data_IF_955803608728
#
_entry.id   IF_955803608728
#
_cell.length_a   1.000
_cell.length_b   1.000
_cell.length_c   1.000
_cell.angle_alpha   90.00
_cell.angle_beta   90.00
_cell.angle_gamma   90.00
#
_symmetry.space_group_name_H-M   'P 1'
#
loop_
_entity.id
_entity.type
_entity.pdbx_description
1 polymer ?
#
# COMPACT_ATOMS: atom_id res chain seq x y z
N UNK A 1 14.75 -15.20 -5.24
CA UNK A 1 15.92 -14.07 -4.96
C UNK A 1 16.75 -14.21 -3.63
N UNK A 2 17.51 -14.43 -3.54
CA UNK A 2 18.26 -14.06 -2.36
C UNK A 2 18.11 -12.57 -1.22
N UNK A 3 17.09 -12.61 -1.07
CA UNK A 3 16.78 -11.38 -0.34
C UNK A 3 16.37 -11.76 1.11
N UNK A 4 16.96 -11.98 1.97
CA UNK A 4 16.49 -12.17 3.43
C UNK A 4 15.81 -11.22 4.24
N UNK A 5 14.50 -11.88 4.56
CA UNK A 5 13.42 -11.10 5.10
C UNK A 5 13.25 -11.63 6.54
N UNK A 6 12.59 -10.46 7.80
CA UNK A 6 11.98 -10.88 8.94
C UNK A 6 10.75 -10.89 8.69
N UNK A 7 9.99 -11.73 9.47
CA UNK A 7 8.68 -11.65 10.23
C UNK A 7 8.39 -11.51 11.31
N UNK A 8 7.52 -10.23 11.51
CA UNK A 8 6.83 -9.31 13.08
C UNK A 8 8.19 -8.83 13.44
N UNK A 9 8.98 -7.89 12.36
CA UNK A 9 10.23 -7.40 12.17
C UNK A 9 9.57 -5.76 13.43
N UNK A 10 10.62 -6.01 14.80
CA UNK A 10 10.49 -4.41 15.50
C UNK A 10 11.82 -3.07 14.94
N UNK A 11 11.24 -2.32 14.61
CA UNK A 11 11.22 -1.39 14.56
C UNK A 11 11.34 0.32 15.34
N UNK A 12 12.28 1.27 14.77
CA UNK A 12 11.68 2.43 15.27
C UNK A 12 12.01 3.80 14.96
N UNK A 13 11.45 5.03 14.67
CA UNK A 13 11.54 6.38 14.08
C UNK A 13 12.74 6.76 14.89
N UNK A 14 13.51 7.42 13.82
CA UNK A 14 13.86 8.89 14.42
C UNK A 14 13.75 9.48 15.92
N UNK A 15 12.67 9.84 16.16
CA UNK A 15 11.95 10.23 17.54
C UNK A 15 11.69 8.97 18.62
N UNK A 16 12.15 7.60 18.06
CA UNK A 16 11.87 6.80 18.81
C UNK A 16 10.58 5.83 18.92
N UNK A 17 9.57 6.43 18.05
CA UNK A 17 8.47 5.63 18.44
C UNK A 17 8.72 4.05 17.85
N UNK A 18 8.07 3.25 18.35
CA UNK A 18 8.41 2.15 17.87
C UNK A 18 7.27 1.71 17.39
N UNK A 19 7.74 0.37 16.31
CA UNK A 19 6.86 -0.05 15.17
C UNK A 19 6.74 -1.35 15.12
N UNK A 20 6.15 -2.50 14.15
CA UNK A 20 6.06 -3.86 14.36
C UNK A 20 5.68 -4.01 12.93
N UNK A 21 6.17 -4.78 12.06
CA UNK A 21 5.77 -4.74 10.39
C UNK A 21 5.54 -6.52 10.14
N UNK A 22 4.77 -6.32 9.68
CA UNK A 22 4.27 -8.36 9.08
C UNK A 22 6.15 -8.83 8.52
N UNK A 23 6.07 -7.94 7.56
CA UNK A 23 7.20 -8.24 6.72
C UNK A 23 8.29 -7.29 6.52
N UNK A 24 9.50 -6.96 6.76
CA UNK A 24 10.60 -6.58 6.69
C UNK A 24 11.47 -7.06 5.91
N UNK A 25 12.79 -5.97 4.81
CA UNK A 25 13.61 -6.76 4.15
C UNK A 25 13.84 -5.68 3.90
N UNK A 26 15.34 -5.66 3.02
CA UNK A 26 16.28 -4.36 2.81
C UNK A 26 17.12 -5.37 1.48
N UNK A 27 17.36 -4.04 0.58
CA UNK A 27 17.54 -4.17 -0.39
C UNK A 27 18.84 -2.86 -0.48
N UNK A 28 19.80 -2.96 -1.62
CA UNK A 28 20.33 -1.79 -1.62
C UNK A 28 19.76 -0.70 -1.79
N UNK A 29 20.09 0.42 -0.72
CA UNK A 29 19.61 1.69 -0.26
C UNK A 29 18.34 2.14 0.02
N UNK A 30 17.30 0.89 0.30
CA UNK A 30 16.14 0.66 0.23
C UNK A 30 15.85 -0.47 1.61
N UNK A 31 14.55 0.27 2.59
CA UNK A 31 13.88 -0.78 3.37
C UNK A 31 12.66 -1.10 3.40
N UNK A 32 12.21 -1.88 2.96
CA UNK A 32 10.89 -2.21 2.71
C UNK A 32 10.20 -3.00 3.80
N UNK A 33 8.87 -2.59 4.28
CA UNK A 33 7.93 -3.47 4.55
C UNK A 33 6.26 -3.39 4.16
N UNK A 34 6.15 -4.96 4.19
CA UNK A 34 4.52 -5.61 3.38
C UNK A 34 4.21 -5.15 4.92
N UNK A 35 2.52 -4.98 4.92
CA UNK A 35 1.38 -5.02 5.57
C UNK A 35 0.72 -6.14 4.76
N UNK A 36 0.34 -6.99 6.27
CA UNK A 36 -0.98 -8.19 5.74
C UNK A 36 -1.77 -7.71 6.84
N UNK A 37 -3.14 -6.47 6.27
CA UNK A 37 -4.06 -6.02 7.05
C UNK A 37 -5.06 -7.13 6.65
N UNK A 38 -5.20 -8.17 7.70
CA UNK A 38 -6.64 -8.92 7.42
C UNK A 38 -7.92 -8.59 8.11
N UNK A 39 -7.40 -8.06 9.29
CA UNK A 39 -9.09 -7.60 9.75
C UNK A 39 -9.48 -5.81 9.87
N UNK A 40 -10.45 -5.30 9.93
CA UNK A 40 -10.85 -3.77 9.91
C UNK A 40 -9.65 -3.17 10.38
N UNK A 41 -9.76 -1.85 9.72
CA UNK A 41 -8.66 -1.07 10.10
C UNK A 41 -9.08 0.24 10.17
N UNK A 42 -9.12 1.55 10.29
CA UNK A 42 -9.43 3.19 10.01
C UNK A 42 -8.62 3.70 9.08
N UNK A 43 -9.65 4.40 8.19
CA UNK A 43 -8.30 4.81 7.05
C UNK A 43 -7.23 5.70 8.06
N UNK A 44 -7.04 6.28 9.02
CA UNK A 44 -6.42 7.45 10.00
C UNK A 44 -5.69 6.62 10.67
N UNK A 45 -6.00 4.93 10.60
CA UNK A 45 -4.60 4.35 11.39
C UNK A 45 -3.66 3.52 10.32
N UNK A 46 -4.04 3.43 8.76
CA UNK A 46 -3.45 3.23 7.81
C UNK A 46 -2.72 4.08 7.80
N UNK A 47 -3.04 5.37 7.40
CA UNK A 47 -2.11 6.91 7.29
C UNK A 47 -1.42 7.13 8.69
N UNK A 48 -1.52 7.08 10.12
CA UNK A 48 -0.74 6.96 11.01
C UNK A 48 0.52 5.83 10.82
N UNK A 49 0.17 4.72 10.03
CA UNK A 49 1.61 3.86 10.22
C UNK A 49 2.32 3.98 9.20
N UNK A 50 1.31 4.58 8.20
CA UNK A 50 2.39 4.51 7.02
C UNK A 50 3.10 6.59 6.99
N UNK A 51 2.60 7.20 7.58
CA UNK A 51 3.52 8.37 8.59
C UNK A 51 4.46 7.55 9.14
N UNK A 52 4.50 7.01 10.54
CA UNK A 52 5.38 6.42 11.27
C UNK A 52 6.68 5.79 10.15
N UNK A 53 6.12 4.67 8.93
CA UNK A 53 7.04 4.31 8.45
C UNK A 53 8.23 5.24 7.60
N UNK A 54 7.26 6.15 6.64
CA UNK A 54 8.09 7.34 6.58
C UNK A 54 9.46 8.29 7.07
N UNK A 55 8.98 8.36 8.37
CA UNK A 55 9.52 8.37 9.25
C UNK A 55 10.09 8.43 9.35
N UNK A 56 10.69 6.64 9.30
CA UNK A 56 11.84 5.26 10.09
C UNK A 56 13.18 5.77 8.70
N UNK A 57 12.78 6.03 7.47
CA UNK A 57 13.05 6.09 5.97
C UNK A 57 12.69 4.54 5.70
N UNK A 58 11.45 3.99 6.15
CA UNK A 58 11.34 2.50 5.52
C UNK A 58 9.87 2.66 4.95
N UNK A 59 9.78 2.17 3.49
CA UNK A 59 9.16 2.51 2.62
C UNK A 59 8.02 1.47 2.91
N UNK A 60 6.79 1.60 3.09
CA UNK A 60 5.25 0.47 3.20
C UNK A 60 4.76 0.66 2.20
N UNK A 61 4.50 -0.86 1.91
CA UNK A 61 3.21 -1.64 1.32
C UNK A 61 2.21 -2.45 2.16
N UNK A 62 0.88 -2.21 1.45
CA UNK A 62 -0.07 -2.74 2.28
C UNK A 62 -0.78 -3.60 1.46
N UNK A 63 -0.79 -5.03 1.95
CA UNK A 63 -1.57 -6.23 1.53
C UNK A 63 -2.58 -6.24 1.62
N UNK A 64 -4.10 -5.62 1.63
CA UNK A 64 -4.99 -6.24 2.31
C UNK A 64 -5.94 -7.23 1.66
N UNK A 65 -7.47 -7.33 2.33
CA UNK A 65 -8.23 -8.57 2.27
C UNK A 65 -9.13 -7.62 1.28
N UNK A 66 -10.20 -8.19 0.61
CA UNK A 66 -11.29 -7.65 -0.75
C UNK A 66 -12.26 -6.68 0.41
N UNK A 67 -12.18 -7.26 1.52
CA UNK A 67 -13.30 -5.78 2.34
C UNK A 67 -11.95 -5.10 3.02
N UNK A 68 -11.38 -5.47 3.17
CA UNK A 68 -10.24 -4.09 3.72
C UNK A 68 -10.11 -3.32 2.40
N UNK A 69 -10.28 -3.69 1.76
CA UNK A 69 -9.46 -2.99 0.09
C UNK A 69 -10.31 -2.24 -0.36
N UNK A 70 -11.69 -2.68 -0.24
CA UNK A 70 -13.02 -2.19 -0.71
C UNK A 70 -13.47 -0.64 0.00
N UNK A 71 -13.47 -1.13 1.48
CA UNK A 71 -13.87 -0.14 3.00
C UNK A 71 -12.66 1.37 2.66
N UNK A 72 -11.47 0.95 2.77
CA UNK A 72 -10.72 1.63 2.30
C UNK A 72 -10.61 2.49 0.98
N UNK A 73 -10.83 1.98 -0.13
CA UNK A 73 -11.28 2.78 -1.52
C UNK A 73 -12.33 3.78 -0.69
N UNK A 74 -13.39 3.27 -0.72
CA UNK A 74 -14.54 4.17 -0.10
C UNK A 74 -14.15 5.52 0.49
N UNK A 75 -13.11 4.97 1.81
CA UNK A 75 -12.47 6.22 2.39
C UNK A 75 -11.54 7.36 1.85
N UNK A 76 -11.10 6.82 1.18
CA UNK A 76 -10.07 7.38 0.35
C UNK A 76 -10.65 8.21 -0.80
N UNK A 77 -11.19 7.33 -1.11
CA UNK A 77 -12.11 8.35 -2.59
C UNK A 77 -13.06 9.53 -2.02
N UNK A 78 -13.45 9.49 -0.68
CA UNK A 78 -14.24 10.35 0.06
C UNK A 78 -13.31 11.64 0.48
N UNK A 79 -12.63 11.36 1.02
CA UNK A 79 -11.34 12.13 1.47
C UNK A 79 -10.35 13.07 0.26
N UNK A 80 -10.22 12.43 -0.59
CA UNK A 80 -9.34 12.94 -2.02
C UNK A 80 -10.74 13.72 -2.42
N UNK A 81 -12.26 13.65 -2.65
CA UNK A 81 -13.01 14.56 -3.25
C UNK A 81 -13.52 15.73 -2.27
N UNK A 82 -13.71 15.37 -1.05
CA UNK A 82 -13.66 16.63 0.10
C UNK A 82 -12.00 17.48 0.13
N UNK A 83 -10.98 16.81 -0.38
CA UNK A 83 -9.76 17.54 -0.16
C UNK A 83 -8.92 17.99 -1.32
N UNK A 84 -9.85 17.92 -2.41
CA UNK A 84 -8.93 17.95 -3.99
C UNK A 84 -10.08 18.74 -4.53
N UNK A 85 -11.14 18.23 -4.29
CA UNK A 85 -12.26 18.20 -5.60
C UNK A 85 -13.36 19.07 -4.74
N UNK A 86 -13.58 19.88 -3.59
CA UNK A 86 -14.40 20.90 -3.18
C UNK A 86 -16.00 19.51 -3.21
N UNK A 87 -15.34 18.02 -2.71
CA UNK A 87 -16.77 17.52 -2.68
C UNK A 87 -17.76 16.70 -4.07
N UNK A 88 -17.00 17.62 -5.26
CA UNK A 88 -17.61 17.39 -6.68
C UNK A 88 -16.55 16.39 -7.77
N UNK A 89 -17.20 15.39 -8.13
CA UNK A 89 -16.61 14.23 -9.06
C UNK A 89 -16.36 15.32 -10.29
N UNK A 90 -14.83 14.96 -10.18
CA UNK A 90 -14.39 15.76 -11.90
C UNK A 90 -14.30 14.90 -13.04
N UNK A 91 -14.64 15.58 -13.97
CA UNK A 91 -15.11 15.30 -15.02
C UNK A 91 -13.66 13.60 -15.57
N UNK A 92 -12.85 14.16 -15.44
CA UNK A 92 -11.31 13.41 -15.85
C UNK A 92 -11.32 11.43 -14.84
N UNK A 93 -12.34 11.73 -13.84
CA UNK A 93 -12.51 10.86 -12.49
C UNK A 93 -11.66 11.16 -12.26
N UNK A 94 -11.16 10.18 -10.62
CA UNK A 94 -10.61 10.29 -9.69
C UNK A 94 -9.51 8.30 -9.88
N UNK A 95 -9.45 8.04 -10.78
CA UNK A 95 -8.91 6.81 -10.81
C UNK A 95 -9.63 5.87 -9.95
N UNK A 96 -8.85 4.98 -9.62
CA UNK A 96 -9.68 4.36 -8.11
C UNK A 96 -9.77 4.34 -6.67
N UNK A 97 -9.42 6.20 -6.79
CA UNK A 97 -9.77 6.84 -5.19
C UNK A 97 -8.54 7.18 -3.97
N UNK A 98 -7.38 5.60 -4.21
CA UNK A 98 -6.96 5.74 -3.68
C UNK A 98 -5.60 6.97 -3.65
N UNK A 99 -5.34 6.64 -2.58
CA UNK A 99 -4.06 7.99 -2.47
C UNK A 99 -2.62 7.69 -2.57
N UNK A 100 -1.77 8.91 -3.09
CA UNK A 100 -0.36 8.33 -3.80
C UNK A 100 0.42 8.53 -2.35
N UNK A 101 0.38 8.31 -1.38
CA UNK A 101 0.76 8.62 0.51
C UNK A 101 0.73 6.86 0.46
N UNK A 102 -0.35 6.47 0.03
CA UNK A 102 -1.13 5.12 0.99
C UNK A 102 -1.03 4.14 -0.50
N UNK A 103 0.25 3.20 -0.52
CA UNK A 103 0.79 2.06 -1.44
C UNK A 103 -0.46 1.04 -1.11
N UNK A 104 -1.07 0.44 -1.83
CA UNK A 104 -2.27 -0.70 -1.20
C UNK A 104 -2.75 -1.56 -2.67
N UNK A 105 -2.28 -2.65 -2.22
CA UNK A 105 -2.93 -3.66 -3.05
C UNK A 105 -3.88 -4.57 -2.48
N UNK A 106 -4.67 -5.39 -3.22
CA UNK A 106 -5.73 -6.39 -2.27
C UNK A 106 -4.62 -8.08 -2.57
N UNK A 107 -5.27 -8.18 -1.84
CA UNK A 107 -4.80 -10.13 -1.89
C UNK A 107 -5.55 -10.93 -1.79
N UNK A 108 -6.37 -11.63 -3.23
CA UNK A 108 -7.32 -12.27 -3.10
C UNK A 108 -7.24 -13.71 -2.87
N UNK A 109 -7.70 -13.71 -1.55
CA UNK A 109 -7.08 -15.31 -0.87
C UNK A 109 -7.69 -16.63 -1.01
N UNK A 110 -9.36 -16.24 -2.41
CA UNK A 110 -10.11 -16.96 -2.30
C UNK A 110 -9.73 -18.29 -3.84
N UNK A 111 -8.89 -17.25 -4.41
CA UNK A 111 -8.50 -17.99 -5.73
C UNK A 111 -7.08 -18.21 -6.06
N UNK A 112 -6.50 -18.04 -6.62
CA UNK A 112 -4.90 -18.12 -7.74
C UNK A 112 -4.20 -17.31 -6.13
N UNK A 113 -4.30 -16.78 -5.19
CA UNK A 113 -3.70 -15.98 -4.06
C UNK A 113 -2.65 -14.99 -5.14
N UNK A 114 -4.06 -13.83 -6.11
CA UNK A 114 -3.46 -12.99 -6.90
C UNK A 114 -3.53 -11.54 -6.02
N UNK A 115 -2.72 -10.47 -6.32
CA UNK A 115 -2.46 -9.33 -5.66
C UNK A 115 -3.06 -8.06 -7.30
N UNK A 116 -4.17 -7.77 -6.25
CA UNK A 116 -4.69 -6.70 -7.38
C UNK A 116 -4.82 -5.00 -7.44
N UNK A 117 -4.98 -4.75 -8.29
CA UNK A 117 -4.43 -3.18 -7.59
C UNK A 117 -5.25 -2.35 -8.89
N UNK A 118 -4.44 -1.09 -9.15
CA UNK A 118 -5.43 0.22 -9.91
C UNK A 118 -5.84 -0.93 -11.21
N UNK A 119 -7.18 0.05 -11.48
CA UNK A 119 -7.66 -0.63 -13.10
C UNK A 119 -8.19 -2.02 -13.04
N UNK A 120 -8.56 -2.64 -12.14
CA UNK A 120 -8.61 -4.34 -12.55
C UNK A 120 -7.85 -5.52 -12.91
N UNK A 121 -6.15 -4.62 -12.96
CA UNK A 121 -5.26 -5.41 -12.84
C UNK A 121 -5.19 -6.02 -12.18
N UNK A 122 -4.14 -7.68 -12.01
CA UNK A 122 -3.71 -7.91 -10.96
C UNK A 122 -2.49 -8.87 -11.54
N UNK A 123 -1.77 -9.35 -10.51
CA UNK A 123 -0.21 -10.18 -10.80
C UNK A 123 0.01 -11.40 -9.51
N UNK A 124 0.77 -12.09 -10.07
CA UNK A 124 0.92 -12.61 -9.21
C UNK A 124 2.13 -12.04 -8.17
N UNK A 125 1.63 -12.59 -6.42
CA UNK A 125 2.78 -11.56 -5.40
C UNK A 125 4.00 -11.75 -5.50
N UNK A 126 4.73 -12.61 -6.38
CA UNK A 126 6.10 -12.48 -6.86
C UNK A 126 6.44 -11.57 -7.70
N UNK A 127 5.13 -11.39 -8.89
CA UNK A 127 5.77 -10.03 -9.73
C UNK A 127 5.08 -9.13 -9.28
N UNK A 128 4.23 -8.48 -8.14
CA UNK A 128 3.68 -7.50 -7.53
C UNK A 128 4.97 -7.17 -7.15
N UNK A 129 6.16 -7.68 -5.99
CA UNK A 129 6.93 -8.25 -5.37
C UNK A 129 8.17 -7.16 -6.16
N UNK A 130 8.13 -7.85 -7.49
CA UNK A 130 9.57 -7.62 -8.56
C UNK A 130 8.85 -5.79 -8.90
N UNK A 131 7.75 -5.43 -9.09
CA UNK A 131 7.82 -4.00 -9.37
C UNK A 131 8.12 -3.20 -8.17
N UNK A 132 7.41 -3.86 -6.94
CA UNK A 132 7.87 -2.80 -6.18
C UNK A 132 9.59 -2.79 -6.00
N UNK A 133 10.65 -3.56 -6.10
CA UNK A 133 11.74 -3.84 -6.11
C UNK A 133 12.14 -3.13 -7.13
N UNK A 134 11.82 -3.21 -8.24
CA UNK A 134 12.07 -2.49 -9.60
C UNK A 134 11.77 -0.79 -9.79
N UNK A 135 11.15 -0.65 -8.80
CA UNK A 135 10.26 0.79 -8.70
C UNK A 135 8.83 1.17 -9.69
N UNK A 136 8.85 -0.04 -10.52
CA UNK A 136 7.88 -0.09 -11.21
C UNK A 136 5.88 -0.35 -10.84
N UNK A 137 6.45 -0.40 -9.46
CA UNK A 137 4.92 -0.09 -8.70
C UNK A 137 4.32 0.78 -8.62
N UNK A 138 4.10 2.17 -9.31
CA UNK A 138 3.81 3.62 -8.68
C UNK A 138 2.38 3.67 -9.03
N UNK A 139 2.14 5.00 -8.15
CA UNK A 139 0.84 5.75 -8.08
C UNK A 139 0.87 6.73 -9.68
N UNK A 140 -0.38 6.01 -10.49
CA UNK A 140 -0.05 6.93 -11.92
C UNK A 140 -1.60 7.19 -12.04
N UNK A 141 -1.94 8.11 -12.34
CA UNK A 141 -3.45 8.36 -13.17
C UNK A 141 -4.49 7.98 -12.17
N UNK A 142 -4.29 8.32 -10.53
CA UNK A 142 -5.28 7.83 -9.62
C UNK A 142 -5.49 6.71 -9.08
N UNK A 143 -4.30 6.36 -9.23
CA UNK A 143 -4.42 4.59 -9.17
C UNK A 143 -2.91 4.22 -8.87
N UNK A 144 -2.38 3.12 -7.57
CA UNK A 144 -1.45 2.36 -7.90
C UNK A 144 -1.28 1.55 -8.85
N UNK A 145 -0.56 0.87 -9.64
CA UNK A 145 -0.25 0.03 -10.80
C UNK A 145 1.59 -0.48 -10.95
N UNK A 146 1.52 -1.31 -11.77
CA UNK A 146 2.40 -1.77 -12.34
C UNK A 146 2.55 -0.70 -13.30
N UNK A 147 3.98 -0.34 -13.78
CA UNK A 147 4.83 0.36 -15.14
C UNK A 147 4.97 -0.76 -16.34
N UNK A 148 4.62 -0.83 -17.05
CA UNK A 148 5.23 -1.59 -18.83
C UNK A 148 6.49 -1.03 -18.41
#
# INVERSE_FOLDING_TARGET
MGIVGSEEALGRSSSGDKWEADVLFSVPGRTIVIELQRSYQHLRDFIRRQERYSASAVECYWLVRKENFRTLGKATSRLLLKRDFGNEFPQGGIGTGMLPELPVAMLDTEDSQLVLFGGLKMATVSTWLAGILNGTYQYRGGSWNLGD
#
